data_IF_118735474945
#
_entry.id   IF_118735474945
#
_cell.length_a   1.000
_cell.length_b   1.000
_cell.length_c   1.000
_cell.angle_alpha   90.00
_cell.angle_beta   90.00
_cell.angle_gamma   90.00
#
_symmetry.space_group_name_H-M   'P 1'
#
loop_
_entity.id
_entity.type
_entity.pdbx_description
1 polymer ?
#
# COMPACT_ATOMS: atom_id res chain seq x y z
N UNK A 1 6.32 17.52 24.17
CA UNK A 1 6.00 15.71 24.14
C UNK A 1 5.00 15.66 22.96
N UNK A 2 4.15 16.96 22.38
CA UNK A 2 3.33 16.50 21.22
C UNK A 2 3.94 17.01 19.80
N UNK A 3 5.76 17.01 19.62
CA UNK A 3 6.03 16.92 18.27
C UNK A 3 6.74 15.47 17.93
N UNK A 4 6.36 14.29 18.79
CA UNK A 4 6.69 13.08 17.99
C UNK A 4 5.17 11.98 18.39
N UNK A 5 4.26 12.46 18.02
CA UNK A 5 3.30 11.75 17.51
C UNK A 5 3.01 11.36 16.07
N UNK A 6 2.48 9.81 16.02
CA UNK A 6 2.50 9.50 14.91
C UNK A 6 1.45 10.39 13.97
N UNK A 7 -0.16 10.87 14.87
CA UNK A 7 -1.02 12.02 14.14
C UNK A 7 -0.02 13.60 13.48
N UNK A 8 0.87 13.48 14.07
CA UNK A 8 1.64 14.75 13.32
C UNK A 8 2.80 14.05 12.28
N UNK A 9 3.05 13.04 12.01
CA UNK A 9 3.70 12.55 10.91
C UNK A 9 2.98 12.42 9.93
N UNK A 10 0.97 12.09 10.28
CA UNK A 10 0.19 11.89 8.92
C UNK A 10 0.12 13.31 8.21
N UNK A 11 0.59 14.30 8.43
CA UNK A 11 0.33 15.11 7.88
C UNK A 11 2.09 15.57 6.96
N UNK A 12 3.29 15.21 7.67
CA UNK A 12 4.28 15.35 6.82
C UNK A 12 4.66 15.23 5.51
N UNK A 13 3.91 14.13 5.08
CA UNK A 13 3.54 13.76 3.71
C UNK A 13 3.24 15.15 2.63
N UNK A 14 2.33 15.24 3.22
CA UNK A 14 0.99 16.96 2.27
C UNK A 14 2.20 18.35 2.66
N UNK A 15 3.13 18.12 4.03
CA UNK A 15 3.95 19.42 4.32
C UNK A 15 5.15 19.24 2.80
N UNK A 16 5.54 17.83 3.27
CA UNK A 16 6.90 17.98 2.27
C UNK A 16 6.43 18.16 0.66
N UNK A 17 5.05 16.98 0.54
CA UNK A 17 4.42 17.86 -1.12
C UNK A 17 4.50 19.15 -1.25
N UNK A 18 3.76 19.96 -0.68
CA UNK A 18 3.63 21.68 -0.33
C UNK A 18 5.01 22.11 -0.67
N UNK A 19 6.15 22.18 0.29
CA UNK A 19 7.00 22.88 -0.02
C UNK A 19 7.85 22.12 -1.67
N UNK A 20 7.78 21.02 -1.92
CA UNK A 20 8.22 20.17 -3.11
C UNK A 20 7.51 21.51 -4.46
N UNK A 21 6.33 21.47 -4.14
CA UNK A 21 5.16 22.48 -5.29
C UNK A 21 6.16 24.09 -5.46
N UNK A 22 6.74 24.39 -3.96
CA UNK A 22 7.39 25.46 -3.66
C UNK A 22 8.80 26.18 -4.17
N UNK A 23 9.51 24.73 -3.77
CA UNK A 23 10.81 24.47 -4.19
C UNK A 23 10.79 23.46 -5.15
N UNK A 24 10.57 23.32 -6.52
CA UNK A 24 11.08 21.77 -7.65
C UNK A 24 12.58 22.02 -7.36
N UNK A 25 13.36 22.97 -7.57
CA UNK A 25 14.97 23.29 -7.27
C UNK A 25 15.90 22.07 -6.51
N UNK A 26 14.70 21.95 -4.96
CA UNK A 26 15.43 21.28 -3.80
C UNK A 26 14.74 19.58 -3.84
N UNK A 27 14.02 19.31 -5.17
CA UNK A 27 13.54 18.07 -4.81
C UNK A 27 14.55 16.76 -5.37
N UNK A 28 15.14 17.33 -6.36
CA UNK A 28 16.10 16.40 -7.19
C UNK A 28 17.37 16.19 -5.82
N UNK A 29 17.82 16.88 -5.06
CA UNK A 29 18.38 17.08 -4.37
C UNK A 29 17.89 16.19 -2.81
N UNK A 30 17.07 16.60 -2.52
CA UNK A 30 16.44 16.00 -1.51
C UNK A 30 15.88 14.45 -1.35
N UNK A 31 15.65 13.90 -2.40
CA UNK A 31 15.19 13.01 -3.49
C UNK A 31 15.97 11.59 -3.31
N UNK A 32 16.98 11.75 -2.64
CA UNK A 32 18.16 10.16 -2.66
C UNK A 32 18.53 10.10 -1.12
N UNK A 33 17.84 10.89 -0.16
CA UNK A 33 18.27 11.19 1.20
C UNK A 33 16.71 10.70 2.05
N UNK A 34 16.23 11.38 1.56
CA UNK A 34 14.62 11.16 1.92
C UNK A 34 13.62 9.98 1.27
N UNK A 35 13.78 9.59 0.39
CA UNK A 35 13.34 8.03 -0.21
C UNK A 35 14.01 6.98 0.49
N UNK A 36 15.02 6.54 0.99
CA UNK A 36 15.11 5.35 2.05
C UNK A 36 15.02 5.42 3.15
N UNK A 37 14.59 6.33 3.46
CA UNK A 37 14.19 6.64 5.09
C UNK A 37 12.41 6.79 5.25
N UNK A 38 11.68 7.04 3.67
CA UNK A 38 10.29 6.53 3.79
C UNK A 38 10.26 4.91 3.26
N UNK A 39 10.86 4.55 2.61
CA UNK A 39 10.82 3.34 2.38
C UNK A 39 11.15 2.12 3.30
N UNK A 40 12.30 3.17 4.34
CA UNK A 40 12.15 2.10 5.63
C UNK A 40 11.42 2.33 6.93
N UNK A 41 10.81 3.66 6.45
CA UNK A 41 9.21 3.87 7.46
C UNK A 41 8.13 2.85 6.90
N UNK A 42 7.80 2.51 5.74
CA UNK A 42 7.03 1.53 5.34
C UNK A 42 7.42 0.26 5.60
N UNK A 43 8.47 0.11 5.64
CA UNK A 43 8.76 -1.21 5.84
C UNK A 43 8.66 -1.61 7.61
N UNK A 44 8.76 -0.88 8.33
CA UNK A 44 8.62 -1.53 9.57
C UNK A 44 7.43 -2.42 9.80
N UNK A 45 7.50 -3.56 10.12
CA UNK A 45 7.03 -4.65 10.46
C UNK A 45 6.17 -4.40 11.97
N UNK A 46 4.83 -4.42 11.77
CA UNK A 46 3.78 -4.23 13.03
C UNK A 46 3.94 -6.00 13.41
N UNK A 47 3.34 -6.38 14.83
CA UNK A 47 2.56 -7.06 15.33
C UNK A 47 1.70 -7.65 14.47
N UNK A 48 1.38 -8.90 14.53
CA UNK A 48 0.17 -9.16 13.42
C UNK A 48 -1.10 -8.67 14.58
N UNK A 49 -2.13 -8.67 13.83
CA UNK A 49 -3.33 -7.57 14.36
C UNK A 49 -3.72 -8.50 15.62
N UNK A 50 -3.69 -10.35 15.65
CA UNK A 50 -4.25 -10.40 17.01
C UNK A 50 -3.82 -10.91 18.11
N UNK A 51 -1.89 -10.45 18.12
CA UNK A 51 -1.05 -10.26 18.80
C UNK A 51 -0.60 -8.98 19.28
N UNK A 52 -1.93 -7.69 18.98
CA UNK A 52 -1.08 -6.35 19.92
C UNK A 52 -2.09 -6.45 20.77
N UNK A 53 -1.53 -5.74 22.00
CA UNK A 53 -2.32 -5.90 23.17
C UNK A 53 -3.46 -4.49 23.40
N UNK A 54 -4.58 -4.91 23.93
CA UNK A 54 -5.75 -3.87 23.77
C UNK A 54 -5.07 -2.36 23.62
N UNK A 55 -4.39 -2.04 24.52
CA UNK A 55 -3.81 -0.43 25.38
C UNK A 55 -3.14 -0.22 24.00
N UNK A 56 -2.81 -0.83 23.01
CA UNK A 56 -1.48 0.00 22.07
C UNK A 56 -2.66 -0.33 20.50
N UNK A 57 -3.77 -1.10 20.48
CA UNK A 57 -4.63 -0.88 19.11
C UNK A 57 -4.71 0.49 18.86
N UNK A 58 -4.75 1.57 19.74
CA UNK A 58 -5.17 2.62 18.81
C UNK A 58 -3.51 3.03 18.10
N UNK A 59 -2.78 2.99 18.88
CA UNK A 59 -1.26 3.93 18.33
C UNK A 59 -0.97 2.41 17.12
N UNK A 60 -1.31 1.83 17.42
CA UNK A 60 -0.93 0.80 16.17
C UNK A 60 -1.26 1.34 14.93
N UNK A 61 -3.26 1.71 15.22
CA UNK A 61 -4.02 2.35 13.74
C UNK A 61 -3.16 3.28 13.84
N UNK A 62 -3.00 4.21 14.27
CA UNK A 62 -1.48 5.58 13.82
C UNK A 62 -0.91 5.34 13.23
N UNK A 63 -0.06 3.97 13.56
CA UNK A 63 1.27 3.87 12.64
C UNK A 63 1.12 3.07 11.12
N UNK A 64 -0.01 2.21 11.17
CA UNK A 64 -0.51 2.00 10.05
C UNK A 64 -0.98 3.27 8.80
N UNK A 65 -2.18 4.40 9.66
CA UNK A 65 -2.49 5.44 8.59
C UNK A 65 -1.04 6.08 8.34
N UNK A 66 -0.23 6.29 8.82
CA UNK A 66 1.36 6.84 9.08
C UNK A 66 2.06 6.34 7.87
N UNK A 67 2.08 4.92 7.56
CA UNK A 67 2.99 4.40 6.73
C UNK A 67 1.89 4.15 5.47
N UNK A 68 0.68 4.29 5.66
CA UNK A 68 -0.46 4.13 4.59
C UNK A 68 -0.16 5.34 3.53
N UNK A 69 -0.40 6.64 4.74
CA UNK A 69 -0.20 8.22 4.10
C UNK A 69 1.54 8.41 3.56
N UNK A 70 2.42 8.13 4.13
CA UNK A 70 3.58 7.93 3.51
C UNK A 70 4.00 7.00 2.06
N UNK A 71 3.51 6.09 1.74
CA UNK A 71 3.12 4.95 1.23
C UNK A 71 2.37 5.85 -0.32
N UNK A 72 1.19 6.82 0.20
CA UNK A 72 0.61 7.30 -0.62
C UNK A 72 1.33 8.33 -1.43
N UNK A 73 2.25 9.33 -0.80
CA UNK A 73 3.65 10.12 -1.11
C UNK A 73 4.84 9.64 -1.82
N UNK A 74 5.18 8.03 -1.66
CA UNK A 74 6.31 7.69 -2.41
C UNK A 74 5.50 7.09 -3.90
N UNK A 75 4.07 6.72 -3.77
CA UNK A 75 3.34 6.11 -5.26
C UNK A 75 3.41 8.19 -6.15
N UNK A 76 3.02 9.05 -5.63
CA UNK A 76 2.86 10.31 -6.10
C UNK A 76 4.41 10.76 -6.45
N UNK A 77 5.59 10.47 -5.97
CA UNK A 77 6.61 10.46 -5.93
C UNK A 77 7.30 10.21 -7.14
N UNK A 78 6.55 8.53 -7.16
CA UNK A 78 7.35 7.51 -8.41
C UNK A 78 6.62 7.95 -9.90
N UNK A 79 5.67 8.81 -9.96
CA UNK A 79 5.60 9.71 -11.48
C UNK A 79 6.91 10.50 -11.76
N UNK A 80 7.12 11.11 -10.86
CA UNK A 80 8.08 12.12 -11.29
C UNK A 80 9.93 11.67 -11.01
N UNK A 81 9.99 10.72 -9.83
CA UNK A 81 11.46 10.44 -10.27
C UNK A 81 11.70 8.83 -10.00
N UNK A 82 10.87 7.88 -10.84
CA UNK A 82 11.05 6.25 -10.69
C UNK A 82 12.41 5.77 -11.01
N UNK A 83 13.32 6.74 -11.63
CA UNK A 83 14.37 5.95 -11.42
C UNK A 83 15.40 5.73 -10.39
N UNK A 84 15.11 6.56 -8.84
CA UNK A 84 15.39 6.63 -8.08
C UNK A 84 14.94 5.44 -7.09
N UNK A 85 13.77 5.15 -7.35
CA UNK A 85 12.95 3.74 -7.13
C UNK A 85 13.43 2.52 -6.98
N UNK A 86 13.96 2.17 -8.41
CA UNK A 86 14.02 1.17 -9.00
C UNK A 86 15.11 -0.26 -8.10
N UNK A 87 15.95 0.92 -7.52
CA UNK A 87 16.48 -0.32 -5.93
C UNK A 87 15.87 -0.43 -5.17
N UNK A 88 14.69 -0.42 -4.95
CA UNK A 88 13.57 -0.33 -3.79
C UNK A 88 12.35 -1.10 -4.29
N UNK A 89 12.37 -1.36 -5.78
CA UNK A 89 11.00 -2.05 -5.72
C UNK A 89 10.36 -3.22 -5.15
N UNK A 90 11.33 -3.92 -4.45
CA UNK A 90 11.09 -5.53 -3.99
C UNK A 90 10.41 -4.67 -2.78
N UNK A 91 10.97 -4.02 -2.12
CA UNK A 91 11.24 -3.77 -0.57
C UNK A 91 9.47 -2.77 -0.51
N UNK A 92 9.41 -2.32 -1.54
CA UNK A 92 8.16 -1.31 -1.66
C UNK A 92 6.85 -2.47 -1.82
N UNK A 93 7.15 -3.19 -2.80
CA UNK A 93 5.91 -4.62 -3.08
C UNK A 93 5.79 -5.30 -1.80
N UNK A 94 7.22 -5.90 -0.96
CA UNK A 94 7.09 -6.29 0.14
C UNK A 94 6.21 -5.53 1.38
N UNK A 95 6.43 -4.34 1.87
CA UNK A 95 5.67 -3.74 2.43
C UNK A 95 4.54 -3.24 1.99
N UNK A 96 3.76 -3.02 0.85
CA UNK A 96 2.41 -2.75 0.42
C UNK A 96 1.73 -3.86 0.80
N UNK A 97 1.81 -5.36 0.66
CA UNK A 97 1.67 -6.48 0.97
C UNK A 97 1.32 -6.88 2.63
N UNK A 98 2.17 -6.27 3.43
CA UNK A 98 2.54 -6.83 4.46
C UNK A 98 1.66 -5.84 5.49
N UNK A 99 1.47 -4.44 4.63
CA UNK A 99 0.54 -3.16 4.73
C UNK A 99 -0.81 -3.82 5.15
N UNK A 100 -0.72 -4.35 3.60
CA UNK A 100 -2.52 -4.97 3.28
C UNK A 100 -2.85 -6.18 4.34
N UNK A 101 -1.85 -7.00 5.04
CA UNK A 101 -2.31 -8.22 6.15
C UNK A 101 -2.39 -7.58 7.00
N UNK A 102 -1.66 -6.19 7.50
CA UNK A 102 -1.52 -5.89 9.11
C UNK A 102 -2.66 -4.14 9.07
N UNK A 103 -3.03 -3.98 8.43
CA UNK A 103 -3.89 -2.79 8.12
C UNK A 103 -4.82 -3.07 9.34
N UNK A 104 -5.65 -2.44 10.07
CA UNK A 104 -6.84 -2.76 10.69
C UNK A 104 -8.05 -2.18 9.47
N UNK A 105 -9.12 -2.38 10.31
CA UNK A 105 -10.62 -2.86 9.59
C UNK A 105 -11.11 -1.34 9.57
N UNK A 106 -10.28 -0.39 9.13
CA UNK A 106 -10.25 0.90 9.16
C UNK A 106 -10.77 1.81 8.08
N UNK A 107 -12.31 1.65 7.32
CA UNK A 107 -12.27 2.19 5.82
C UNK A 107 -11.40 2.70 4.94
N UNK A 108 -10.95 4.39 5.55
CA UNK A 108 -10.32 5.11 4.80
C UNK A 108 -9.06 4.59 4.75
N UNK A 109 -8.46 4.31 5.68
CA UNK A 109 -6.83 4.16 5.44
C UNK A 109 -6.73 2.69 4.84
N UNK A 110 -7.53 1.51 4.64
CA UNK A 110 -7.77 0.78 3.70
C UNK A 110 -8.01 0.93 2.33
N UNK A 111 -8.90 2.11 2.36
CA UNK A 111 -9.14 2.50 0.68
C UNK A 111 -8.33 3.16 0.29
N UNK A 112 -7.29 4.09 1.52
CA UNK A 112 -5.85 4.80 0.80
C UNK A 112 -4.75 3.80 0.23
N UNK A 113 -5.09 2.89 1.02
CA UNK A 113 -3.59 1.52 0.75
C UNK A 113 -4.61 1.48 -0.46
N UNK A 114 -5.52 0.68 -1.07
CA UNK A 114 -5.67 0.18 -1.98
C UNK A 114 -5.31 1.42 -3.30
N UNK A 115 -5.83 2.48 -3.23
CA UNK A 115 -5.72 3.22 -3.99
C UNK A 115 -3.85 3.46 -4.57
N UNK A 116 -3.44 3.73 -3.36
CA UNK A 116 -1.69 3.57 -3.44
C UNK A 116 -1.14 1.80 -4.10
N UNK A 117 -1.51 1.11 -3.74
CA UNK A 117 -1.60 -0.39 -4.50
C UNK A 117 -1.66 -0.49 -6.03
N UNK A 118 -3.10 0.13 -6.29
CA UNK A 118 -3.52 0.85 -7.17
C UNK A 118 -1.97 1.45 -8.68
N UNK A 119 -1.85 2.59 -7.83
CA UNK A 119 -0.81 3.94 -8.53
C UNK A 119 0.83 2.76 -8.93
N UNK A 120 1.10 1.64 -7.71
CA UNK A 120 2.10 0.94 -8.21
C UNK A 120 2.19 0.10 -9.24
N UNK A 121 0.76 -0.75 -9.11
CA UNK A 121 0.69 -1.86 -9.98
C UNK A 121 0.57 -0.77 -11.41
N UNK A 122 0.08 0.01 -11.23
CA UNK A 122 -0.33 0.88 -13.22
C UNK A 122 1.32 1.43 -13.60
N UNK A 123 2.72 1.02 -12.94
CA UNK A 123 3.56 1.46 -13.28
C UNK A 123 4.65 0.02 -13.87
N UNK A 124 5.90 0.55 -13.89
CA UNK A 124 6.39 -0.91 -13.92
C UNK A 124 7.46 -1.85 -12.47
N UNK A 125 6.95 -0.93 -11.66
CA UNK A 125 7.21 -1.38 -10.53
C UNK A 125 6.68 -2.41 -10.09
N UNK A 126 5.16 -2.69 -10.57
CA UNK A 126 4.43 -3.88 -10.69
C UNK A 126 4.91 -5.31 -10.77
N UNK A 127 6.21 -5.55 -10.86
CA UNK A 127 7.04 -6.64 -11.07
C UNK A 127 7.55 -6.92 -10.08
N UNK A 128 7.61 -6.30 -9.35
CA UNK A 128 7.65 -6.63 -7.46
C UNK A 128 6.65 -7.46 -6.66
N UNK A 129 5.83 -7.42 -7.07
CA UNK A 129 4.64 -8.39 -6.55
C UNK A 129 4.57 -9.36 -7.12
N UNK A 130 4.96 -10.11 -8.15
CA UNK A 130 5.09 -11.38 -8.84
C UNK A 130 4.65 -11.95 -7.36
N UNK A 131 5.71 -12.31 -7.07
CA UNK A 131 5.85 -13.06 -5.75
C UNK A 131 4.80 -13.16 -5.31
N UNK A 132 3.95 -12.21 -4.47
CA UNK A 132 3.19 -12.07 -3.75
C UNK A 132 1.51 -12.18 -4.55
N UNK A 133 1.31 -12.54 -5.60
CA UNK A 133 0.03 -12.96 -6.47
C UNK A 133 -1.18 -13.27 -5.80
N UNK A 134 -0.49 -14.24 -5.33
CA UNK A 134 -1.54 -15.60 -4.66
C UNK A 134 -2.32 -14.88 -3.51
N UNK A 135 -1.31 -14.12 -2.81
CA UNK A 135 -1.62 -13.24 -1.74
C UNK A 135 -2.69 -12.34 -1.75
N UNK A 136 -1.99 -11.32 -3.22
CA UNK A 136 -3.07 -10.49 -3.59
C UNK A 136 -4.73 -10.59 -4.05
N UNK A 137 -4.58 -12.05 -4.35
CA UNK A 137 -5.68 -12.89 -5.06
C UNK A 137 -6.72 -12.84 -4.03
N UNK A 138 -6.23 -12.98 -2.54
CA UNK A 138 -7.00 -13.15 -1.46
C UNK A 138 -8.22 -11.99 -0.87
N UNK A 139 -9.53 -11.78 -1.14
CA UNK A 139 -10.10 -10.98 -0.75
C UNK A 139 -10.09 -10.14 0.29
N UNK A 140 -9.63 -11.31 1.75
CA UNK A 140 -9.25 -11.21 2.71
C UNK A 140 -8.41 -10.16 3.16
N UNK A 141 -7.39 -10.58 2.52
CA UNK A 141 -5.98 -9.19 2.42
C UNK A 141 -6.11 -7.97 1.94
N UNK A 142 -7.46 -7.85 0.77
CA UNK A 142 -7.65 -6.62 0.60
C UNK A 142 -8.37 -5.33 0.92
N UNK A 143 -9.20 -6.43 1.42
CA UNK A 143 -10.87 -5.77 1.70
C UNK A 143 -10.77 -5.51 3.69
N UNK A 144 -10.08 -6.84 4.14
CA UNK A 144 -10.49 -7.08 5.41
C UNK A 144 -11.63 -7.65 5.81
N UNK A 145 -11.34 -8.21 7.19
CA UNK A 145 -12.93 -8.81 7.90
C UNK A 145 -13.77 -8.47 8.53
N UNK A 146 -13.45 -7.03 8.49
CA UNK A 146 -14.64 -6.09 9.01
C UNK A 146 -16.10 -5.71 7.69
N UNK A 147 -17.02 -5.93 7.99
CA UNK A 147 -18.25 -5.62 7.74
C UNK A 147 -17.95 -4.03 6.96
N UNK A 148 -18.16 -3.52 7.01
CA UNK A 148 -17.71 -1.60 6.96
C UNK A 148 -16.52 -1.34 5.91
N UNK A 149 -15.69 -2.32 6.02
CA UNK A 149 -14.53 -2.38 4.98
C UNK A 149 -15.14 -3.08 4.06
N UNK A 150 -15.51 -4.38 4.20
CA UNK A 150 -16.15 -5.23 3.00
C UNK A 150 -17.28 -4.65 1.94
N UNK A 151 -18.02 -4.02 2.85
CA UNK A 151 -19.02 -3.07 1.82
C UNK A 151 -19.04 -2.20 1.21
N UNK A 152 -17.67 -1.24 1.60
CA UNK A 152 -17.73 -0.38 1.09
C UNK A 152 -16.44 -0.26 0.02
N UNK A 153 -15.37 -1.45 0.36
CA UNK A 153 -14.26 -1.94 -0.40
C UNK A 153 -14.13 -2.41 -1.79
N UNK A 154 -15.02 -3.46 -1.65
CA UNK A 154 -15.20 -4.67 -2.34
C UNK A 154 -15.34 -4.20 -3.76
N UNK A 155 -16.05 -3.31 -4.14
CA UNK A 155 -15.48 -2.59 -5.46
C UNK A 155 -14.13 -1.78 -6.45
N UNK A 156 -13.56 -1.51 -5.13
CA UNK A 156 -12.57 -0.64 -5.55
C UNK A 156 -11.23 -2.04 -5.60
N UNK A 157 -11.43 -3.19 -4.71
CA UNK A 157 -10.91 -4.26 -4.39
C UNK A 157 -10.63 -5.14 -5.96
N UNK A 158 -11.84 -5.55 -6.28
CA UNK A 158 -12.24 -5.99 -7.41
C UNK A 158 -11.34 -5.56 -8.72
N UNK A 159 -11.82 -4.25 -8.56
CA UNK A 159 -10.84 -3.24 -10.05
C UNK A 159 -9.47 -3.31 -9.89
N UNK A 160 -9.23 -3.57 -8.69
CA UNK A 160 -7.71 -3.51 -8.14
C UNK A 160 -6.86 -5.02 -9.09
N UNK A 161 -7.66 -5.72 -8.49
CA UNK A 161 -7.57 -7.67 -8.69
C UNK A 161 -7.61 -7.38 -10.43
N UNK A 162 -8.83 -6.92 -11.25
CA UNK A 162 -8.78 -7.30 -12.37
C UNK A 162 -7.74 -6.55 -13.11
N UNK A 163 -7.11 -5.31 -12.62
CA UNK A 163 -6.04 -4.87 -13.36
C UNK A 163 -4.73 -4.95 -12.72
N UNK A 164 -4.17 -5.98 -11.85
CA UNK A 164 -3.19 -6.69 -11.54
C UNK A 164 -3.04 -7.89 -12.45
N UNK A 165 -4.02 -9.17 -12.72
CA UNK A 165 -4.23 -10.46 -13.33
C UNK A 165 -3.89 -9.53 -14.86
N UNK A 166 -4.53 -8.72 -15.05
CA UNK A 166 -4.72 -8.38 -16.98
C UNK A 166 -2.92 -8.20 -17.11
N UNK A 167 -2.26 -7.95 -16.01
CA UNK A 167 -1.05 -7.09 -16.11
C UNK A 167 -0.02 -8.67 -16.32
N UNK A 168 0.13 -9.42 -15.23
CA UNK A 168 0.31 -10.33 -14.97
C UNK A 168 0.20 -12.14 -15.61
N UNK A 169 -1.64 -11.90 -16.44
CA UNK A 169 -1.91 -13.13 -17.16
C UNK A 169 -0.85 -13.87 -17.90
N UNK A 170 0.20 -13.54 -18.12
CA UNK A 170 1.34 -14.42 -18.97
C UNK A 170 2.06 -14.80 -18.13
N UNK A 171 1.87 -15.16 -16.92
CA UNK A 171 2.74 -15.38 -15.85
C UNK A 171 1.99 -16.23 -15.19
N UNK A 172 0.98 -16.10 -15.09
CA UNK A 172 0.44 -17.14 -14.12
C UNK A 172 0.33 -18.82 -14.04
N UNK A 173 0.47 -19.40 -13.33
CA UNK A 173 -0.20 -20.78 -12.64
C UNK A 173 -1.74 -21.19 -13.05
N UNK A 174 -1.77 -22.56 -13.66
CA UNK A 174 -3.09 -23.01 -13.44
C UNK A 174 -4.04 -22.75 -12.60
N UNK A 175 -3.17 -23.24 -11.52
CA UNK A 175 -3.77 -22.96 -10.16
C UNK A 175 -4.16 -21.85 -9.68
N UNK A 176 -3.54 -20.76 -10.07
CA UNK A 176 -3.53 -19.07 -9.36
C UNK A 176 -4.97 -18.60 -10.80
N UNK A 177 -4.83 -19.21 -12.01
CA UNK A 177 -5.56 -18.78 -12.87
C UNK A 177 -7.21 -19.57 -12.53
N UNK A 178 -7.45 -20.60 -11.84
CA UNK A 178 -8.50 -21.39 -11.29
C UNK A 178 -9.03 -20.42 -10.18
N UNK A 179 -8.38 -20.06 -9.80
CA UNK A 179 -8.73 -19.62 -8.10
C UNK A 179 -8.88 -17.72 -8.48
N UNK A 180 -8.46 -17.25 -9.90
CA UNK A 180 -9.08 -15.77 -10.47
C UNK A 180 -10.76 -15.88 -11.01
N UNK A 181 -10.57 -17.12 -11.98
CA UNK A 181 -12.11 -17.63 -12.39
C UNK A 181 -13.12 -17.81 -11.16
N UNK A 182 -12.63 -18.57 -10.45
CA UNK A 182 -14.13 -18.47 -9.10
C UNK A 182 -13.83 -17.30 -8.36
N UNK A 183 -13.11 -16.35 -8.44
CA UNK A 183 -13.21 -15.50 -7.18
C UNK A 183 -14.08 -14.29 -8.73
N UNK A 184 -13.83 -14.08 -9.38
CA UNK A 184 -14.70 -13.40 -10.45
C UNK A 184 -15.96 -13.92 -10.60
N UNK A 185 -16.15 -15.10 -11.16
CA UNK A 185 -17.51 -15.90 -11.39
C UNK A 185 -18.78 -15.22 -10.09
N UNK A 186 -17.47 -15.48 -8.81
CA UNK A 186 -19.19 -15.48 -7.35
C UNK A 186 -19.51 -13.99 -7.54
N UNK A 187 -18.80 -13.14 -7.99
CA UNK A 187 -19.09 -11.48 -7.58
C UNK A 187 -20.10 -11.26 -9.32
N UNK A 188 -20.45 -12.04 -10.28
CA UNK A 188 -20.66 -11.72 -11.26
C UNK A 188 -22.50 -11.56 -11.36
N UNK A 189 -23.04 -12.41 -10.16
CA UNK A 189 -23.84 -12.49 -9.76
C UNK A 189 -24.72 -11.79 -8.61
#
# INVERSE_FOLDING_TARGET
TSRCSFKVVIECPLIVMFLFQLYPRNIQHNTPRLLPLMVETISISGPPLGHIPAHLKATHADLKAAQVKTMSFLTYMLRSFADHFRSHQDSIAGSVVDLLRTCPDIVSTRKELLVATRHVIATDFRKGFHGYVATLLDEQVLVGSGRACHQALRPLAYSLLAELIHHVRTELSLQQLSRVIYLFSRNVH
#
